data_IF_270661555355
#
_entry.id   IF_270661555355
#
_cell.length_a   1.000
_cell.length_b   1.000
_cell.length_c   1.000
_cell.angle_alpha   90.00
_cell.angle_beta   90.00
_cell.angle_gamma   90.00
#
_symmetry.space_group_name_H-M   'P 1'
#
loop_
_entity.id
_entity.type
_entity.pdbx_description
1 polymer ?
#
# COMPACT_ATOMS: atom_id res chain seq x y z
N UNK A 1 19.52 -7.50 3.56
CA UNK A 1 18.63 -7.99 4.56
C UNK A 1 17.69 -8.49 3.92
N UNK A 2 16.70 -9.44 4.68
CA UNK A 2 15.55 -10.19 4.21
C UNK A 2 14.48 -8.60 4.46
N UNK A 3 13.40 -8.89 3.74
CA UNK A 3 12.28 -8.48 3.91
C UNK A 3 11.13 -8.85 3.60
N UNK A 4 10.24 -9.26 4.64
CA UNK A 4 9.05 -9.95 4.63
C UNK A 4 7.80 -9.02 4.58
N UNK A 5 7.11 -8.85 3.29
CA UNK A 5 5.60 -8.05 3.01
C UNK A 5 4.90 -8.94 3.68
N UNK A 6 3.86 -8.49 4.40
CA UNK A 6 2.32 -9.41 4.89
C UNK A 6 1.64 -8.59 3.53
N UNK A 7 1.27 -9.41 2.81
CA UNK A 7 0.43 -9.40 1.59
C UNK A 7 -1.26 -10.99 1.46
N UNK A 8 -1.34 -11.50 3.09
CA UNK A 8 -2.33 -12.26 3.15
C UNK A 8 -3.66 -11.68 2.46
N UNK A 9 -3.96 -10.31 2.86
CA UNK A 9 -4.87 -9.95 2.46
C UNK A 9 -5.54 -9.64 0.83
N UNK A 10 -7.14 -10.01 0.78
CA UNK A 10 -7.97 -9.88 -0.56
C UNK A 10 -7.88 -9.00 -1.69
N UNK A 11 -7.88 -7.94 -0.46
CA UNK A 11 -7.98 -6.33 -1.36
C UNK A 11 -9.30 -6.32 -1.73
N UNK A 12 -10.55 -6.75 -0.92
CA UNK A 12 -12.41 -6.89 -0.95
C UNK A 12 -12.46 -5.24 -1.17
N UNK A 13 -12.08 -4.48 -0.75
CA UNK A 13 -12.42 -2.82 -0.81
C UNK A 13 -12.18 -2.40 -1.87
N UNK A 14 -11.03 -2.65 -2.85
CA UNK A 14 -10.44 -1.90 -4.41
C UNK A 14 -11.67 -3.48 -4.94
N UNK A 15 -12.39 -3.90 -4.93
CA UNK A 15 -13.29 -4.59 -5.91
C UNK A 15 -13.86 -3.70 -6.86
N UNK A 16 -13.54 -3.69 -8.12
CA UNK A 16 -13.40 -4.86 -8.97
C UNK A 16 -12.30 -5.78 -9.04
N UNK A 17 -10.88 -4.48 -8.91
CA UNK A 17 -9.57 -5.08 -9.31
C UNK A 17 -9.12 -5.95 -8.83
N UNK A 18 -9.15 -6.16 -7.57
CA UNK A 18 -8.62 -7.31 -6.90
C UNK A 18 -9.61 -8.58 -7.21
N UNK A 19 -10.40 -8.44 -7.97
CA UNK A 19 -10.90 -10.03 -8.15
C UNK A 19 -9.86 -10.90 -9.37
N UNK A 20 -9.36 -10.12 -10.04
CA UNK A 20 -8.35 -10.64 -11.13
C UNK A 20 -6.75 -10.14 -10.48
N UNK A 21 -6.62 -9.14 -10.24
CA UNK A 21 -5.20 -8.62 -10.24
C UNK A 21 -4.80 -8.20 -8.39
N UNK A 22 -4.04 -9.65 -7.38
CA UNK A 22 -3.78 -9.47 -5.89
C UNK A 22 -3.65 -7.79 -5.93
N UNK A 23 -3.60 -7.54 -4.71
CA UNK A 23 -3.42 -6.10 -4.69
C UNK A 23 -2.18 -5.77 -4.90
N UNK A 24 -0.88 -6.11 -4.00
CA UNK A 24 0.37 -6.01 -4.03
C UNK A 24 0.86 -5.67 -5.51
N UNK A 25 -0.27 -6.52 -6.51
CA UNK A 25 0.72 -5.87 -7.93
C UNK A 25 -0.33 -4.80 -8.57
N UNK A 26 -0.98 -4.11 -8.02
CA UNK A 26 -1.86 -2.97 -8.21
C UNK A 26 -0.77 -1.69 -8.54
N UNK A 27 -0.60 -1.08 -9.81
CA UNK A 27 0.22 -0.12 -10.37
C UNK A 27 -0.14 1.13 -9.28
N UNK A 28 0.68 1.74 -8.40
CA UNK A 28 0.80 3.03 -7.85
C UNK A 28 2.14 3.82 -9.00
N UNK A 29 1.82 4.73 -9.65
CA UNK A 29 2.66 5.18 -11.18
C UNK A 29 3.12 4.17 -11.85
N UNK A 30 4.64 3.58 -11.59
CA UNK A 30 5.42 2.81 -13.00
C UNK A 30 5.70 2.02 -12.04
N UNK A 31 5.44 1.33 -10.51
CA UNK A 31 5.69 0.60 -9.74
C UNK A 31 4.60 -0.12 -8.91
N UNK A 32 4.56 -1.37 -8.59
CA UNK A 32 3.76 -2.08 -8.23
C UNK A 32 3.83 -1.53 -6.73
N UNK A 33 2.48 -1.74 -5.71
CA UNK A 33 2.68 -1.53 -4.54
C UNK A 33 3.38 -1.71 -3.85
N UNK A 34 3.97 -3.17 -3.63
CA UNK A 34 4.42 -4.36 -3.28
C UNK A 34 6.13 -3.39 -3.57
N UNK A 35 6.57 -2.95 -4.60
CA UNK A 35 7.53 -1.85 -4.46
C UNK A 35 7.97 -0.61 -4.07
N UNK A 36 6.54 -0.28 -4.22
CA UNK A 36 6.92 1.14 -3.15
C UNK A 36 6.58 0.56 -1.62
N UNK A 37 6.26 -0.32 -0.96
CA UNK A 37 6.47 -0.89 0.09
C UNK A 37 7.70 -0.98 0.78
N UNK A 38 8.57 -2.12 -0.47
CA UNK A 38 9.67 -2.45 -0.05
C UNK A 38 10.68 -0.97 0.10
N UNK A 39 10.25 0.09 -1.16
CA UNK A 39 11.28 1.41 -1.07
C UNK A 39 11.45 1.65 0.54
N UNK A 40 10.77 1.64 1.24
CA UNK A 40 11.30 1.96 2.87
C UNK A 40 12.69 1.49 2.68
N UNK A 41 13.27 0.91 2.73
CA UNK A 41 14.60 0.70 2.43
C UNK A 41 15.19 0.88 1.28
N UNK A 42 16.58 1.36 1.24
CA UNK A 42 17.46 1.61 0.08
C UNK A 42 17.63 0.03 -0.88
N UNK A 43 17.68 -0.05 -2.07
CA UNK A 43 17.54 -0.75 -2.99
C UNK A 43 18.35 -2.09 -2.55
N UNK A 44 20.35 -1.61 -2.45
CA UNK A 44 21.13 -1.93 -1.72
C UNK A 44 21.03 -3.05 -0.53
N UNK A 45 20.07 -2.40 0.19
CA UNK A 45 20.29 -2.93 1.81
C UNK A 45 19.21 -4.05 1.71
N UNK A 46 18.36 -4.47 0.69
CA UNK A 46 17.71 -5.54 0.13
C UNK A 46 18.32 -6.99 -0.31
N UNK A 47 18.12 -8.00 -0.38
CA UNK A 47 18.85 -9.20 -0.82
C UNK A 47 17.36 -9.89 -1.30
N UNK A 48 16.57 -10.12 -0.47
CA UNK A 48 15.04 -10.99 -0.72
C UNK A 48 14.09 -10.34 -0.05
N UNK A 49 12.93 -10.63 -1.24
CA UNK A 49 11.52 -9.86 -0.64
C UNK A 49 10.69 -11.07 -0.19
N UNK A 50 10.90 -11.60 0.87
CA UNK A 50 9.73 -12.56 1.35
C UNK A 50 8.57 -12.29 1.59
N UNK A 51 7.30 -12.81 0.54
CA UNK A 51 5.53 -12.50 -0.05
C UNK A 51 5.34 -13.40 1.37
N UNK A 52 4.65 -13.27 2.38
CA UNK A 52 3.54 -14.39 3.75
C UNK A 52 2.32 -13.60 2.45
N UNK A 53 1.65 -14.54 2.05
CA UNK A 53 0.33 -14.57 1.71
C UNK A 53 -0.39 -15.75 1.02
N UNK A 54 -1.95 -15.48 1.01
CA UNK A 54 -2.40 -16.72 -0.07
C UNK A 54 -2.85 -16.32 -1.41
N UNK A 55 -3.23 -15.28 -1.59
CA UNK A 55 -4.48 -14.99 -2.28
C UNK A 55 -3.44 -14.46 -3.68
N UNK A 56 -3.58 -15.33 -4.77
CA UNK A 56 -3.20 -15.40 -6.37
C UNK A 56 -1.80 -15.16 -6.13
N UNK A 57 -0.74 -15.83 -5.10
CA UNK A 57 0.51 -15.33 -4.98
C UNK A 57 1.60 -16.03 -6.13
N UNK A 58 0.87 -17.23 -7.08
CA UNK A 58 1.48 -17.36 -8.27
C UNK A 58 1.44 -16.19 -9.00
N UNK A 59 0.81 -15.08 -9.08
CA UNK A 59 0.63 -14.02 -9.96
C UNK A 59 1.96 -13.29 -9.53
N UNK A 60 2.33 -13.05 -8.36
CA UNK A 60 3.15 -12.00 -7.92
C UNK A 60 4.59 -12.73 -7.97
N UNK A 61 4.53 -13.62 -8.05
CA UNK A 61 5.72 -14.68 -8.36
C UNK A 61 6.48 -14.87 -9.60
N UNK A 62 5.48 -14.93 -10.45
CA UNK A 62 5.19 -14.59 -12.04
C UNK A 62 5.27 -13.43 -12.27
N UNK A 63 4.75 -12.16 -11.64
CA UNK A 63 5.45 -10.96 -11.86
C UNK A 63 7.11 -10.50 -11.54
N UNK A 64 7.04 -10.84 -10.94
CA UNK A 64 9.14 -10.89 -10.19
C UNK A 64 9.97 -11.50 -11.21
N UNK A 65 9.48 -12.78 -11.58
CA UNK A 65 10.84 -13.42 -12.11
C UNK A 65 10.23 -13.09 -13.52
N UNK A 66 9.71 -12.53 -14.17
CA UNK A 66 9.62 -12.11 -15.46
C UNK A 66 10.02 -10.33 -15.56
N UNK A 67 10.09 -9.65 -14.45
CA UNK A 67 10.50 -8.73 -14.03
C UNK A 67 12.18 -8.73 -13.71
N UNK A 68 12.85 -7.49 -13.74
CA UNK A 68 14.57 -7.38 -13.71
C UNK A 68 14.45 -6.80 -12.22
N UNK A 69 13.74 -7.01 -11.59
CA UNK A 69 13.53 -6.39 -9.99
C UNK A 69 14.86 -6.64 -9.48
N UNK A 70 15.51 -5.60 -8.76
CA UNK A 70 16.53 -5.36 -8.00
C UNK A 70 17.11 -6.36 -6.59
N UNK A 71 16.38 -7.19 -6.54
CA UNK A 71 16.07 -8.39 -5.22
C UNK A 71 14.97 -9.70 -6.03
N UNK A 72 15.73 -10.97 -4.82
CA UNK A 72 14.99 -12.03 -5.40
C UNK A 72 13.72 -12.19 -4.85
N UNK A 73 12.70 -12.65 -4.85
CA UNK A 73 10.93 -12.89 -4.36
C UNK A 73 10.65 -13.80 -3.68
N UNK A 74 10.56 -14.68 -3.01
CA UNK A 74 10.18 -15.63 -1.73
C UNK A 74 8.94 -15.84 -1.58
N UNK A 75 8.15 -16.75 -2.25
CA UNK A 75 6.69 -16.62 -1.76
C UNK A 75 6.64 -18.07 -0.33
N UNK A 76 6.20 -17.26 0.42
CA UNK A 76 5.86 -18.15 1.76
C UNK A 76 4.04 -18.34 1.70
N UNK A 77 3.28 -19.15 0.82
CA UNK A 77 1.82 -19.08 0.98
C UNK A 77 0.80 -19.64 2.23
N UNK A 78 0.12 -19.50 2.25
CA UNK A 78 -1.25 -19.51 3.79
C UNK A 78 -2.50 -20.09 2.44
N UNK A 79 -2.48 -21.63 3.50
CA UNK A 79 -3.71 -22.29 3.24
C UNK A 79 -4.85 -21.75 3.88
N UNK A 80 -4.80 -20.89 4.73
CA UNK A 80 -5.79 -20.54 5.14
C UNK A 80 -5.30 -19.11 5.66
N UNK A 81 -6.59 -17.57 5.61
CA UNK A 81 -6.31 -16.66 6.71
C UNK A 81 -5.94 -16.95 7.92
N UNK A 82 -3.94 -16.63 8.04
CA UNK A 82 -3.24 -17.07 9.56
C UNK A 82 -3.61 -15.68 10.57
N UNK A 83 -3.90 -14.40 10.09
CA UNK A 83 -3.85 -13.42 10.75
C UNK A 83 -2.46 -12.76 10.57
N UNK A 84 -1.84 -11.60 11.05
CA UNK A 84 -0.05 -10.65 10.70
C UNK A 84 0.76 -11.53 11.53
N UNK A 85 0.17 -11.90 12.62
CA UNK A 85 1.21 -12.73 13.72
C UNK A 85 1.38 -14.18 13.20
N UNK A 86 0.53 -15.02 12.61
CA UNK A 86 0.17 -16.22 12.06
C UNK A 86 1.24 -15.74 10.54
N UNK A 87 1.09 -14.87 9.75
CA UNK A 87 1.28 -14.86 8.41
C UNK A 87 2.92 -14.97 8.49
N UNK A 88 3.11 -14.04 9.15
CA UNK A 88 4.51 -13.74 9.96
C UNK A 88 5.65 -14.72 10.34
N UNK A 89 5.23 -15.54 11.55
CA UNK A 89 5.18 -16.78 11.86
C UNK A 89 5.36 -18.28 10.85
N UNK A 90 4.65 -18.24 9.87
CA UNK A 90 5.02 -19.32 9.05
C UNK A 90 6.42 -18.84 8.16
N UNK A 91 6.75 -17.94 8.10
CA UNK A 91 8.07 -17.10 7.31
C UNK A 91 9.55 -17.59 8.31
N UNK A 92 9.44 -18.22 9.71
CA UNK A 92 10.63 -18.40 10.99
C UNK A 92 11.10 -19.37 10.20
N UNK A 93 11.26 -20.03 9.12
CA UNK A 93 12.00 -21.50 8.59
C UNK A 93 12.68 -20.61 7.85
N UNK A 94 12.27 -20.13 7.02
CA UNK A 94 12.96 -18.88 6.01
C UNK A 94 13.80 -17.77 5.95
N UNK A 95 13.32 -17.22 7.21
CA UNK A 95 13.91 -15.65 7.82
C UNK A 95 14.85 -15.81 8.91
N UNK A 96 15.72 -15.17 8.92
CA UNK A 96 16.42 -15.32 9.99
C UNK A 96 17.99 -13.96 10.05
N UNK A 97 18.13 -13.71 11.48
CA UNK A 97 18.94 -12.50 11.68
C UNK A 97 18.18 -11.21 11.59
N UNK A 98 18.61 -10.24 11.52
CA UNK A 98 17.55 -8.89 11.69
C UNK A 98 16.86 -8.63 10.14
N UNK A 99 15.69 -8.67 10.37
CA UNK A 99 15.04 -8.28 8.90
C UNK A 99 13.65 -7.53 9.31
N UNK A 100 13.67 -6.64 8.04
CA UNK A 100 12.47 -5.54 8.21
C UNK A 100 10.95 -6.53 7.95
N UNK A 101 9.65 -6.01 8.22
CA UNK A 101 8.67 -6.79 7.86
C UNK A 101 7.82 -5.63 7.40
N UNK A 102 6.82 -5.76 6.60
CA UNK A 102 5.40 -4.44 6.26
C UNK A 102 4.44 -4.70 6.51
N UNK A 103 3.50 -4.00 6.55
CA UNK A 103 2.78 -4.69 5.98
C UNK A 103 2.20 -3.81 4.61
N UNK A 104 1.80 -5.01 3.47
CA UNK A 104 1.99 -5.00 2.17
C UNK A 104 1.07 -4.09 1.40
N UNK A 105 0.03 -2.88 2.28
CA UNK A 105 -1.02 -1.98 1.82
C UNK A 105 -0.71 -0.41 2.33
N UNK A 106 0.63 -0.26 2.67
CA UNK A 106 1.16 0.93 3.26
C UNK A 106 2.10 1.32 2.55
N UNK A 107 1.99 2.70 2.24
CA UNK A 107 2.62 3.92 1.40
C UNK A 107 3.33 4.94 2.30
N UNK A 108 4.20 5.35 2.56
CA UNK A 108 4.83 6.25 3.76
C UNK A 108 5.77 6.69 3.31
N UNK A 109 6.52 7.76 4.01
CA UNK A 109 7.58 8.25 3.63
C UNK A 109 8.76 7.65 5.11
N UNK A 110 8.58 7.04 5.74
CA UNK A 110 9.71 6.39 6.38
C UNK A 110 10.70 6.01 5.77
N UNK A 111 11.47 6.22 6.82
CA UNK A 111 13.17 5.74 6.29
C UNK A 111 13.30 4.69 6.72
N UNK A 112 13.66 3.53 7.16
CA UNK A 112 13.45 2.27 7.63
C UNK A 112 14.82 2.07 8.18
N UNK A 113 15.63 2.72 7.95
CA UNK A 113 16.97 2.56 8.00
C UNK A 113 17.30 3.52 9.40
N UNK A 114 16.42 4.32 9.80
CA UNK A 114 16.33 5.14 10.98
C UNK A 114 15.73 4.05 12.15
N UNK A 115 14.67 3.01 11.84
CA UNK A 115 14.02 2.80 12.74
C UNK A 115 14.99 1.29 12.84
N UNK A 116 15.97 0.80 11.35
CA UNK A 116 17.11 0.02 12.09
C UNK A 116 18.32 0.09 12.91
N UNK A 117 18.52 1.31 12.65
CA UNK A 117 19.53 2.21 13.80
C UNK A 117 18.94 1.89 14.84
N UNK A 118 17.80 2.70 15.31
CA UNK A 118 16.84 2.62 16.64
C UNK A 118 17.26 1.08 17.49
N UNK A 119 17.03 -0.17 16.61
CA UNK A 119 16.75 -1.22 17.01
C UNK A 119 17.79 -1.68 17.16
N UNK A 120 18.98 -1.36 16.82
CA UNK A 120 20.23 -1.63 17.20
C UNK A 120 20.65 -0.96 18.25
N UNK A 121 20.55 0.27 18.30
CA UNK A 121 20.87 1.11 19.88
C UNK A 121 20.30 0.53 20.87
N UNK A 122 18.39 0.22 20.98
CA UNK A 122 18.21 0.09 22.05
C UNK A 122 18.58 -1.55 22.27
N UNK A 123 19.02 -2.59 21.26
CA UNK A 123 18.93 -3.93 21.27
C UNK A 123 17.37 -4.60 21.54
N UNK A 124 16.75 -4.25 20.82
CA UNK A 124 15.29 -4.64 20.90
C UNK A 124 14.96 -6.01 19.86
N UNK A 125 14.05 -6.58 20.73
CA UNK A 125 13.58 -7.57 19.39
C UNK A 125 12.69 -7.16 18.48
N UNK A 126 11.77 -5.96 18.47
CA UNK A 126 10.97 -5.66 17.44
C UNK A 126 10.81 -4.08 17.65
N UNK A 127 11.13 -3.16 16.76
CA UNK A 127 10.89 -1.98 16.74
C UNK A 127 9.95 -1.29 15.23
N UNK A 128 9.28 -0.61 15.60
CA UNK A 128 7.82 0.03 15.03
C UNK A 128 7.90 1.16 14.38
N UNK A 129 8.18 1.79 13.04
CA UNK A 129 7.63 2.44 12.69
C UNK A 129 6.14 3.39 13.37
N UNK A 130 6.23 4.76 14.00
CA UNK A 130 5.15 5.13 14.14
C UNK A 130 4.63 6.64 13.67
N UNK A 131 3.55 6.59 13.45
CA UNK A 131 2.62 8.05 13.31
C UNK A 131 1.25 8.32 14.05
N UNK A 132 1.46 9.99 14.11
CA UNK A 132 0.59 10.76 14.57
C UNK A 132 -0.46 10.83 13.78
N UNK A 133 -2.14 10.15 14.93
CA UNK A 133 -3.12 10.38 13.76
C UNK A 133 -4.08 11.46 14.58
N UNK A 134 -5.12 12.10 14.43
CA UNK A 134 -6.30 12.64 15.48
C UNK A 134 -7.09 11.88 16.08
N UNK A 135 -7.41 10.69 14.88
CA UNK A 135 -8.56 9.06 15.68
C UNK A 135 -7.24 8.06 15.33
N UNK A 136 -7.10 7.43 16.76
CA UNK A 136 -6.33 6.31 16.76
C UNK A 136 -6.89 5.42 16.68
N UNK A 137 -8.39 5.46 17.53
CA UNK A 137 -9.30 4.03 17.42
C UNK A 137 -9.06 2.90 16.36
N UNK A 138 -9.15 3.29 15.12
CA UNK A 138 -8.78 2.23 14.60
C UNK A 138 -7.66 1.31 14.15
N UNK A 139 -6.41 1.62 14.98
CA UNK A 139 -4.98 1.39 14.66
C UNK A 139 -4.57 0.73 16.14
N UNK A 140 -3.44 0.13 16.14
CA UNK A 140 -2.78 0.22 17.54
C UNK A 140 -2.17 0.88 17.62
N UNK A 141 -2.33 1.74 19.15
CA UNK A 141 -1.57 2.72 20.25
C UNK A 141 -0.51 2.10 20.80
N UNK A 142 0.25 3.16 20.99
CA UNK A 142 1.92 2.79 21.66
C UNK A 142 1.89 4.02 22.73
N UNK A 143 2.34 3.71 23.98
CA UNK A 143 2.77 4.28 24.64
C UNK A 143 4.39 4.21 24.75
N UNK A 144 5.11 5.46 23.79
CA UNK A 144 6.52 5.68 24.13
C UNK A 144 7.17 6.38 24.85
N UNK A 145 8.50 5.88 25.51
CA UNK A 145 9.06 6.50 26.67
C UNK A 145 10.46 7.73 26.14
N UNK A 146 10.57 8.19 26.59
CA UNK A 146 12.05 8.81 26.19
C UNK A 146 13.67 8.33 25.45
N UNK A 147 13.54 7.10 25.57
CA UNK A 147 14.39 6.50 25.41
C UNK A 147 14.15 5.17 23.91
N UNK A 148 12.97 6.06 23.43
CA UNK A 148 11.90 5.00 22.72
C UNK A 148 11.74 3.62 22.65
N UNK A 149 11.46 3.40 23.91
CA UNK A 149 11.23 2.46 24.44
C UNK A 149 9.50 2.67 24.44
N UNK A 150 8.78 1.07 24.06
CA UNK A 150 7.44 1.26 23.85
C UNK A 150 7.14 0.85 25.29
N UNK A 151 6.39 1.18 26.22
CA UNK A 151 6.23 0.30 27.37
C UNK A 151 4.59 0.17 27.55
N UNK A 152 3.71 0.06 26.37
CA UNK A 152 2.37 0.07 26.19
C UNK A 152 2.08 -0.25 24.57
N UNK A 153 1.70 -1.36 24.70
CA UNK A 153 0.79 -1.25 23.49
C UNK A 153 -0.93 -2.10 23.28
N UNK A 154 -1.62 -1.12 22.95
CA UNK A 154 -3.22 -1.33 22.61
C UNK A 154 -3.55 -1.28 21.13
N UNK A 155 -4.29 -2.56 20.94
CA UNK A 155 -4.37 -2.50 19.26
C UNK A 155 -6.12 -2.08 19.47
N UNK A 156 -6.42 -1.59 18.29
CA UNK A 156 -8.08 -0.98 18.40
C UNK A 156 -9.03 -0.30 19.97
N UNK A 157 -8.27 0.33 20.09
CA UNK A 157 -9.02 0.73 21.63
C UNK A 157 -10.22 1.41 21.33
N UNK A 158 -10.69 1.39 22.77
CA UNK A 158 -12.12 2.11 22.73
C UNK A 158 -11.76 3.48 22.66
N UNK A 159 -12.91 4.48 22.47
CA UNK A 159 -12.37 6.15 22.83
C UNK A 159 -11.83 6.49 24.35
N UNK A 160 -12.21 5.42 25.36
CA UNK A 160 -11.79 5.58 26.87
C UNK A 160 -10.60 4.98 26.73
N UNK A 161 -10.29 4.42 26.50
CA UNK A 161 -8.78 3.26 26.44
C UNK A 161 -7.79 4.03 25.54
N UNK A 162 -8.34 5.20 24.67
CA UNK A 162 -6.98 5.84 24.56
C UNK A 162 -6.19 6.83 25.25
N UNK A 163 -4.83 6.42 25.00
CA UNK A 163 -3.58 6.99 25.91
C UNK A 163 -2.23 7.71 25.31
N UNK A 164 -2.67 7.48 23.47
CA UNK A 164 -1.56 8.15 22.81
C UNK A 164 -2.44 8.63 21.21
N UNK A 165 -1.83 9.07 20.75
CA UNK A 165 -2.12 9.04 19.58
C UNK A 165 -1.23 9.07 18.62
N UNK A 166 0.27 8.29 18.68
CA UNK A 166 0.98 7.50 18.21
C UNK A 166 0.51 6.25 17.88
N UNK A 167 0.47 5.86 16.78
CA UNK A 167 0.23 4.27 16.39
C UNK A 167 1.08 3.48 15.46
N UNK A 168 1.03 2.61 15.45
CA UNK A 168 1.63 1.88 14.39
C UNK A 168 1.62 1.65 13.32
N UNK A 169 2.58 1.88 12.51
CA UNK A 169 2.35 2.34 10.79
C UNK A 169 2.57 1.21 10.29
N UNK A 170 2.60 -0.47 10.54
CA UNK A 170 2.70 -1.57 10.18
C UNK A 170 4.16 -1.52 8.87
N UNK A 171 5.18 -1.13 9.41
CA UNK A 171 6.72 -1.07 9.17
C UNK A 171 7.36 -1.45 10.54
N UNK A 172 8.34 -2.44 10.06
CA UNK A 172 8.45 -3.17 11.66
C UNK A 172 10.69 -3.55 11.34
N UNK A 173 11.23 -3.17 12.60
CA UNK A 173 12.12 -3.95 11.98
C UNK A 173 12.58 -5.34 13.09
N UNK A 174 12.74 -6.13 13.38
CA UNK A 174 12.89 -7.17 14.06
C UNK A 174 13.84 -8.44 13.82
N UNK A 175 14.32 -9.04 15.21
CA UNK A 175 15.44 -9.86 15.26
C UNK A 175 14.45 -11.15 15.03
N UNK A 176 14.91 -12.23 14.58
CA UNK A 176 14.67 -13.55 14.00
C UNK A 176 14.17 -14.32 15.89
N UNK A 177 14.70 -13.72 16.96
CA UNK A 177 14.08 -14.36 18.14
C UNK A 177 12.69 -13.48 18.42
N UNK A 178 11.78 -12.96 18.03
CA UNK A 178 10.62 -12.54 17.29
C UNK A 178 9.86 -13.70 17.36
N UNK A 179 10.48 -14.81 17.00
CA UNK A 179 9.46 -16.09 16.56
C UNK A 179 9.10 -16.71 17.90
N UNK A 180 10.28 -16.79 19.08
CA UNK A 180 10.16 -17.43 20.10
C UNK A 180 8.50 -16.62 21.15
N UNK A 181 8.46 -15.69 20.69
CA UNK A 181 7.09 -14.79 21.19
C UNK A 181 5.92 -15.06 20.41
N UNK A 182 5.83 -15.94 19.29
CA UNK A 182 4.91 -15.78 18.64
C UNK A 182 4.19 -18.14 19.00
N UNK A 183 2.73 -18.08 19.04
CA UNK A 183 1.71 -19.10 18.95
C UNK A 183 2.03 -19.28 17.49
N UNK A 184 1.77 -20.88 17.73
CA UNK A 184 1.92 -21.79 16.22
C UNK A 184 0.38 -21.53 15.83
N UNK A 185 0.67 -21.14 14.31
CA UNK A 185 -1.07 -21.17 13.69
C UNK A 185 -1.51 -19.47 14.24
N UNK A 186 -2.88 -19.78 13.77
CA UNK A 186 -3.57 -18.28 13.07
C UNK A 186 -3.11 -17.02 14.57
N UNK A 187 -3.25 -15.67 14.51
CA UNK A 187 -3.04 -15.11 15.99
C UNK A 187 -2.02 -13.38 14.99
N UNK A 188 -3.04 -12.44 15.84
CA UNK A 188 -2.20 -11.39 15.39
C UNK A 188 -1.07 -10.78 16.32
N UNK A 189 -0.26 -10.10 15.79
CA UNK A 189 1.07 -10.16 15.83
C UNK A 189 0.92 -8.52 17.13
N UNK A 190 -0.60 -7.79 16.50
CA UNK A 190 -0.84 -6.75 17.42
C UNK A 190 -0.92 -6.75 18.85
N UNK A 191 -2.02 -8.24 18.71
CA UNK A 191 -2.92 -8.16 20.36
C UNK A 191 -2.31 -9.15 20.77
N UNK A 192 -1.44 -10.49 20.04
CA UNK A 192 -0.96 -11.60 20.73
C UNK A 192 0.56 -11.20 20.97
N UNK A 193 1.09 -10.37 20.43
CA UNK A 193 3.12 -10.40 20.81
C UNK A 193 3.21 -9.25 21.17
N UNK A 194 3.07 -7.66 20.29
CA UNK A 194 3.17 -6.50 20.82
C UNK A 194 3.15 -6.49 21.96
N UNK A 195 1.92 -6.25 22.74
CA UNK A 195 1.47 -6.12 24.09
C UNK A 195 2.36 -6.62 25.11
N UNK A 196 3.39 -8.24 24.94
CA UNK A 196 3.70 -9.30 25.56
C UNK A 196 5.44 -8.50 25.71
N UNK A 197 5.88 -8.16 23.83
CA UNK A 197 7.29 -7.22 23.79
C UNK A 197 7.66 -6.21 24.54
N UNK A 198 6.25 -5.43 24.70
CA UNK A 198 6.06 -4.37 25.58
C UNK A 198 6.20 -4.38 26.82
N UNK A 199 5.56 -5.61 27.65
CA UNK A 199 5.67 -5.22 28.90
C UNK A 199 7.18 -5.93 29.60
N UNK A 200 7.57 -6.45 28.69
CA UNK A 200 9.27 -7.21 28.67
C UNK A 200 10.18 -5.80 28.29
N UNK A 201 9.33 -4.57 27.92
CA UNK A 201 11.05 -3.66 27.63
C UNK A 201 11.53 -4.27 26.20
N UNK A 202 11.50 -4.63 25.52
CA UNK A 202 11.85 -5.56 24.22
C UNK A 202 11.33 -5.00 22.71
N UNK A 203 10.45 -4.31 23.20
CA UNK A 203 9.73 -2.89 22.03
C UNK A 203 9.89 -1.71 21.63
N UNK A 204 10.67 -1.03 20.54
CA UNK A 204 10.79 0.16 20.72
C UNK A 204 9.95 0.73 19.26
N UNK A 205 9.91 2.07 19.54
CA UNK A 205 9.44 2.79 18.33
C UNK A 205 10.63 4.08 17.66
N UNK A 206 10.06 4.10 16.31
CA UNK A 206 10.81 5.32 15.91
C UNK A 206 9.29 6.58 15.32
N UNK A 207 8.92 7.42 15.93
CA UNK A 207 8.08 7.90 14.97
C UNK A 207 8.32 8.84 13.74
N UNK A 208 7.83 9.27 13.28
CA UNK A 208 8.22 10.03 11.58
C UNK A 208 7.13 10.84 11.21
N UNK A 209 7.74 11.82 9.94
CA UNK A 209 6.97 12.77 9.48
C UNK A 209 6.49 12.73 7.97
N UNK A 210 5.65 13.15 7.48
CA UNK A 210 5.38 13.54 6.04
C UNK A 210 4.28 12.97 5.91
N UNK A 211 4.37 11.80 5.26
CA UNK A 211 3.16 10.96 4.90
C UNK A 211 2.85 9.52 5.32
N UNK A 212 1.55 9.11 5.80
CA UNK A 212 1.10 7.38 5.88
C UNK A 212 -0.01 6.97 5.46
N UNK A 213 -0.22 6.40 4.15
CA UNK A 213 -1.21 6.09 3.62
C UNK A 213 -1.78 4.41 3.70
N UNK A 214 -2.57 4.12 4.51
CA UNK A 214 -3.32 2.84 4.05
C UNK A 214 -4.00 2.55 2.67
N UNK A 215 -3.17 2.34 1.74
CA UNK A 215 -3.88 1.99 0.53
C UNK A 215 -5.29 0.82 0.74
N UNK A 216 -5.79 0.78 1.40
CA UNK A 216 -6.93 0.05 1.27
C UNK A 216 -8.06 0.28 0.81
N UNK A 217 -8.54 1.51 0.35
CA UNK A 217 -9.76 1.82 -0.12
C UNK A 217 -9.82 2.70 -1.90
N UNK A 218 -10.77 2.89 -2.39
CA UNK A 218 -10.40 3.86 -3.51
C UNK A 218 -10.04 4.99 -3.32
N UNK A 219 -10.47 5.45 -2.22
CA UNK A 219 -10.28 7.08 -1.43
C UNK A 219 -8.72 7.31 -1.53
N UNK A 220 -8.06 6.12 -0.11
CA UNK A 220 -6.86 5.78 0.05
C UNK A 220 -6.10 5.88 -0.86
N UNK A 221 -6.09 4.90 -2.36
CA UNK A 221 -5.14 4.71 -3.48
C UNK A 221 -5.04 6.17 -4.20
N UNK A 222 -6.20 6.51 -4.24
CA UNK A 222 -5.45 7.71 -4.91
C UNK A 222 -5.14 8.61 -4.41
N UNK A 223 -5.06 8.92 -3.00
CA UNK A 223 -4.53 9.58 -1.86
C UNK A 223 -2.81 8.84 -2.00
N UNK A 224 -2.96 7.82 -2.09
CA UNK A 224 -1.27 7.45 -1.98
C UNK A 224 -0.66 7.26 -3.64
N UNK A 225 -1.53 7.58 -4.38
CA UNK A 225 -0.77 8.13 -6.14
C UNK A 225 -0.60 9.81 -5.84
N UNK A 226 -1.54 10.41 -5.38
CA UNK A 226 -1.12 12.18 -4.92
C UNK A 226 0.37 12.31 -4.33
N UNK A 227 0.25 11.27 -2.77
CA UNK A 227 1.34 11.37 -2.35
C UNK A 227 2.70 11.09 -3.47
N UNK A 228 2.80 10.03 -3.98
CA UNK A 228 3.94 9.37 -4.78
C UNK A 228 4.06 10.13 -5.95
N UNK A 229 3.21 11.42 -6.33
CA UNK A 229 3.37 12.47 -7.10
C UNK A 229 4.07 13.46 -6.74
N UNK A 230 3.76 13.73 -5.19
CA UNK A 230 4.30 15.09 -4.96
C UNK A 230 5.52 14.91 -4.32
N UNK A 231 5.81 13.14 -4.20
CA UNK A 231 7.45 13.08 -3.64
C UNK A 231 7.95 12.69 -4.44
N UNK A 232 7.89 12.41 -5.68
CA UNK A 232 8.46 11.69 -6.91
C UNK A 232 9.04 10.33 -6.60
N UNK A 233 8.08 9.63 -6.32
CA UNK A 233 7.94 8.23 -5.82
C UNK A 233 7.68 7.11 -7.06
N UNK A 234 8.69 7.50 -8.13
CA UNK A 234 8.82 6.80 -9.64
C UNK A 234 9.85 6.54 -10.27
N UNK A 235 10.77 6.20 -11.29
CA UNK A 235 11.55 5.77 -11.61
C UNK A 235 11.53 6.32 -13.21
N UNK A 236 10.33 5.83 -13.75
CA UNK A 236 10.22 6.20 -15.26
C UNK A 236 9.02 7.26 -15.60
N UNK A 237 8.47 7.66 -16.58
CA UNK A 237 7.68 8.49 -16.94
C UNK A 237 7.68 10.38 -16.42
N UNK A 238 7.13 10.79 -16.02
CA UNK A 238 6.76 12.43 -16.31
C UNK A 238 5.83 13.21 -15.47
N UNK A 239 5.92 14.00 -14.69
CA UNK A 239 4.65 14.64 -14.27
C UNK A 239 4.60 15.97 -15.74
N UNK A 240 3.13 16.08 -15.19
CA UNK A 240 2.28 16.97 -16.23
C UNK A 240 1.72 17.98 -15.33
N UNK A 241 1.21 19.12 -16.23
CA UNK A 241 -0.20 19.80 -15.71
C UNK A 241 0.98 21.15 -15.18
N UNK A 242 -0.20 22.27 -14.35
CA UNK A 242 0.49 23.26 -13.68
C UNK A 242 1.12 22.33 -12.52
N UNK A 243 2.22 23.00 -12.13
CA UNK A 243 3.04 22.63 -10.90
C UNK A 243 3.03 21.02 -10.95
N UNK A 244 3.02 20.63 -11.69
CA UNK A 244 3.86 18.81 -12.49
C UNK A 244 2.73 18.30 -11.21
N UNK A 245 1.43 18.50 -11.18
CA UNK A 245 0.34 17.85 -10.83
C UNK A 245 -0.23 16.20 -10.93
N UNK A 246 0.26 16.07 -12.30
CA UNK A 246 -0.31 14.68 -12.81
C UNK A 246 0.66 13.81 -13.17
N UNK A 247 0.53 12.57 -13.42
CA UNK A 247 1.57 11.78 -13.65
C UNK A 247 1.48 10.44 -14.96
N UNK A 248 2.29 10.87 -16.07
CA UNK A 248 2.17 9.99 -16.81
C UNK A 248 2.90 9.52 -17.69
N UNK A 249 3.63 7.88 -18.45
CA UNK A 249 4.15 7.90 -19.56
C UNK A 249 3.84 8.70 -20.52
N UNK A 250 5.33 8.71 -21.60
CA UNK A 250 5.59 9.52 -22.52
C UNK A 250 4.33 9.47 -23.92
N UNK A 251 3.90 7.86 -24.02
CA UNK A 251 3.17 8.00 -24.88
C UNK A 251 1.79 7.79 -24.40
N UNK A 252 1.48 8.83 -23.42
CA UNK A 252 0.25 9.18 -23.18
C UNK A 252 -0.28 10.35 -23.75
N UNK A 253 0.58 11.34 -23.79
CA UNK A 253 0.40 12.53 -24.06
C UNK A 253 -0.05 12.65 -25.67
N UNK A 254 0.09 11.68 -26.37
CA UNK A 254 -0.43 11.80 -28.23
C UNK A 254 -1.85 11.22 -28.14
N UNK A 255 -2.65 10.58 -27.20
CA UNK A 255 -3.92 10.64 -26.90
C UNK A 255 -4.81 11.62 -26.33
N UNK A 256 -4.08 12.68 -26.15
CA UNK A 256 -5.32 13.18 -24.76
C UNK A 256 -5.30 14.76 -25.85
N UNK A 257 -6.93 14.76 -25.74
CA UNK A 257 -7.31 15.84 -26.08
C UNK A 257 -7.04 17.19 -25.53
N UNK A 258 -7.06 18.23 -26.85
CA UNK A 258 -6.35 19.44 -26.79
C UNK A 258 -7.00 20.32 -25.23
N UNK A 259 -8.10 20.29 -25.00
CA UNK A 259 -8.69 20.56 -23.73
C UNK A 259 -9.14 19.25 -22.90
N UNK A 260 -8.24 18.53 -22.39
CA UNK A 260 -8.48 17.39 -21.09
C UNK A 260 -7.81 18.65 -20.17
N UNK A 261 -8.25 18.26 -18.96
CA UNK A 261 -7.64 18.86 -17.73
C UNK A 261 -7.54 17.43 -17.28
N UNK A 262 -6.43 17.67 -15.97
CA UNK A 262 -6.31 16.32 -15.71
C UNK A 262 -5.23 16.82 -14.25
N UNK A 263 -5.64 16.62 -13.34
CA UNK A 263 -5.16 17.13 -11.68
C UNK A 263 -4.82 16.16 -10.43
N UNK A 264 -4.02 15.86 -10.00
CA UNK A 264 -3.34 14.87 -9.14
C UNK A 264 -4.00 13.30 -9.14
N UNK A 265 -3.80 12.93 -10.40
CA UNK A 265 -4.10 12.06 -11.08
C UNK A 265 -3.09 11.01 -11.69
N UNK A 266 -2.92 9.37 -11.90
CA UNK A 266 -2.12 8.94 -12.85
C UNK A 266 -3.17 8.54 -13.81
N UNK A 267 -2.00 8.55 -14.80
CA UNK A 267 -2.51 7.88 -16.64
C UNK A 267 -1.46 7.31 -16.90
N UNK A 268 -2.06 5.62 -17.12
CA UNK A 268 -1.12 4.85 -17.43
C UNK A 268 -1.11 4.91 -18.92
N UNK A 269 -0.10 4.27 -19.52
CA UNK A 269 0.38 3.83 -20.83
C UNK A 269 -0.96 3.57 -22.01
N UNK A 270 -1.45 3.71 -22.83
CA UNK A 270 -2.31 3.69 -23.93
C UNK A 270 -3.48 4.18 -23.90
N UNK A 271 -3.83 5.15 -22.45
CA UNK A 271 -4.77 5.59 -22.43
C UNK A 271 -5.32 6.93 -23.34
N UNK A 272 -6.63 6.88 -23.69
CA UNK A 272 -7.03 7.98 -24.64
C UNK A 272 -7.85 8.70 -23.68
N UNK A 273 -8.07 9.79 -23.80
CA UNK A 273 -8.41 10.88 -23.13
C UNK A 273 -9.04 12.13 -23.47
N UNK A 274 -10.54 12.01 -24.36
CA UNK A 274 -11.23 13.13 -24.91
C UNK A 274 -11.56 14.79 -24.44
N UNK A 275 -12.01 15.09 -24.35
CA UNK A 275 -12.39 16.55 -23.85
C UNK A 275 -12.82 16.64 -22.55
N UNK A 276 -12.25 16.05 -21.66
CA UNK A 276 -12.66 15.12 -20.07
C UNK A 276 -12.11 16.07 -18.92
N UNK A 277 -12.75 16.32 -18.13
CA UNK A 277 -11.67 16.48 -16.71
C UNK A 277 -11.62 15.52 -15.63
N UNK A 278 -10.32 15.16 -15.50
CA UNK A 278 -10.00 14.05 -14.71
C UNK A 278 -9.82 14.52 -13.27
N UNK A 279 -9.76 14.30 -11.88
CA UNK A 279 -9.41 14.52 -11.23
C UNK A 279 -8.96 13.64 -9.91
N UNK A 280 -7.78 13.56 -9.22
CA UNK A 280 -7.62 12.33 -7.76
C UNK A 280 -7.83 11.23 -8.45
N UNK A 281 -7.81 11.09 -9.23
CA UNK A 281 -8.01 9.61 -9.89
C UNK A 281 -7.15 8.47 -10.70
N UNK A 282 -7.03 6.80 -11.05
CA UNK A 282 -6.31 6.37 -11.52
C UNK A 282 -6.97 5.94 -12.91
N UNK A 283 -6.24 6.06 -13.93
CA UNK A 283 -6.32 5.78 -15.05
C UNK A 283 -5.65 4.14 -15.27
N UNK A 284 -5.89 3.05 -15.55
CA UNK A 284 -5.29 2.31 -15.77
C UNK A 284 -4.94 1.81 -17.32
N UNK A 285 -3.85 0.91 -18.08
CA UNK A 285 -3.25 0.74 -19.18
C UNK A 285 -4.31 0.17 -19.93
N UNK A 286 -4.66 1.33 -21.26
CA UNK A 286 -5.52 1.48 -21.87
C UNK A 286 -7.27 1.92 -21.79
N UNK A 287 -6.99 2.18 -20.83
CA UNK A 287 -8.13 3.15 -20.27
C UNK A 287 -8.68 3.91 -21.62
N UNK A 288 -10.06 3.96 -22.14
CA UNK A 288 -10.68 5.13 -23.15
C UNK A 288 -11.75 6.33 -22.49
N UNK A 289 -11.23 7.50 -22.45
CA UNK A 289 -12.39 8.57 -21.81
C UNK A 289 -12.78 9.45 -22.74
N UNK A 290 -14.42 9.42 -22.99
CA UNK A 290 -14.87 10.22 -24.29
C UNK A 290 -14.86 11.71 -23.91
N UNK A 291 -15.61 12.44 -24.69
CA UNK A 291 -15.94 13.79 -24.15
C UNK A 291 -16.64 14.50 -23.66
N UNK A 292 -16.08 15.74 -22.83
CA UNK A 292 -17.40 15.80 -21.32
C UNK A 292 -17.05 14.92 -20.49
N UNK A 293 -16.54 13.86 -20.04
CA UNK A 293 -16.57 13.61 -18.73
C UNK A 293 -15.88 13.98 -18.04
N UNK A 294 -16.76 13.99 -16.42
CA UNK A 294 -16.25 14.23 -15.35
C UNK A 294 -15.97 13.12 -14.36
N UNK A 295 -14.79 12.87 -13.87
CA UNK A 295 -14.04 11.99 -13.17
C UNK A 295 -12.83 12.39 -11.80
N UNK A 296 -13.97 12.25 -10.84
CA UNK A 296 -13.60 12.29 -9.54
C UNK A 296 -12.90 11.49 -8.58
N UNK A 297 -11.97 11.39 -8.21
CA UNK A 297 -11.77 10.38 -7.32
C UNK A 297 -11.74 8.85 -7.72
N UNK A 298 -11.70 8.43 -8.66
CA UNK A 298 -12.33 7.27 -9.39
C UNK A 298 -11.28 6.59 -9.93
N UNK A 299 -11.68 5.26 -9.81
CA UNK A 299 -10.60 4.14 -10.20
C UNK A 299 -10.79 3.57 -11.36
N UNK A 300 -10.35 3.82 -12.73
CA UNK A 300 -10.31 3.27 -13.96
C UNK A 300 -9.66 2.34 -14.60
N UNK A 301 -10.71 0.97 -14.82
CA UNK A 301 -9.76 -0.24 -14.77
C UNK A 301 -8.95 -0.42 -16.03
N UNK A 302 -7.95 -1.50 -16.23
CA UNK A 302 -7.27 -1.28 -17.83
C UNK A 302 -8.74 -1.51 -19.09
N UNK A 303 -8.14 -0.99 -20.21
CA UNK A 303 -9.21 -1.64 -21.11
C UNK A 303 -10.40 -0.81 -20.87
N UNK A 304 -10.76 -0.06 -19.98
CA UNK A 304 -12.00 0.38 -19.85
C UNK A 304 -12.42 1.37 -20.72
N UNK A 305 -13.75 1.45 -20.83
CA UNK A 305 -14.15 2.42 -21.53
C UNK A 305 -15.10 3.46 -21.22
N UNK A 306 -15.42 4.43 -20.94
CA UNK A 306 -16.58 5.46 -20.60
C UNK A 306 -16.61 6.32 -21.03
N UNK A 307 -17.86 6.50 -21.76
CA UNK A 307 -18.57 7.23 -22.65
C UNK A 307 -18.68 8.65 -22.65
N UNK A 308 -18.94 9.41 -23.17
CA UNK A 308 -19.52 10.78 -23.18
C UNK A 308 -20.08 11.45 -22.14
N UNK A 309 -19.70 12.22 -21.85
CA UNK A 309 -20.67 13.00 -20.62
C UNK A 309 -20.94 12.13 -19.43
N UNK A 310 -19.95 11.07 -19.40
CA UNK A 310 -20.44 10.82 -18.27
C UNK A 310 -19.79 11.28 -17.09
N UNK A 311 -20.51 11.64 -14.99
CA UNK A 311 -19.97 11.70 -14.29
C UNK A 311 -19.81 10.64 -13.46
N UNK A 312 -18.71 10.45 -12.99
CA UNK A 312 -18.22 9.36 -12.20
C UNK A 312 -17.66 10.29 -10.40
N UNK A 313 -18.11 9.72 -9.56
CA UNK A 313 -17.37 10.36 -8.05
C UNK A 313 -17.16 9.08 -7.47
N UNK A 314 -15.88 8.57 -6.97
CA UNK A 314 -15.58 7.73 -5.97
C UNK A 314 -16.11 6.72 -6.89
N UNK A 315 -15.99 6.19 -7.91
CA UNK A 315 -16.15 4.66 -8.82
C UNK A 315 -15.13 3.90 -8.83
N UNK A 316 -15.11 2.89 -8.79
CA UNK A 316 -14.28 1.67 -9.17
C UNK A 316 -14.91 0.95 -10.76
N UNK A 317 -14.03 1.05 -11.81
CA UNK A 317 -14.71 1.06 -12.73
C UNK A 317 -13.80 -0.77 -13.06
N UNK A 318 -14.85 -1.46 -13.25
CA UNK A 318 -13.63 -3.15 -13.44
C UNK A 318 -12.71 -2.86 -14.91
N UNK A 319 -11.71 -3.59 -14.72
CA UNK A 319 -10.83 -3.94 -16.47
C UNK A 319 -11.61 -4.19 -17.47
N UNK A 320 -11.45 -3.67 -18.86
CA UNK A 320 -12.78 -3.74 -20.07
C UNK A 320 -13.75 -3.67 -20.02
N UNK A 321 -14.34 -3.04 -18.67
CA UNK A 321 -15.81 -2.68 -18.70
C UNK A 321 -16.11 -1.18 -19.17
N UNK A 322 -17.01 -1.10 -20.07
CA UNK A 322 -17.91 -0.55 -21.11
C UNK A 322 -19.02 0.59 -19.94
N UNK A 323 -18.89 1.66 -19.93
CA UNK A 323 -19.79 2.79 -19.27
C UNK A 323 -20.51 3.41 -20.13
N UNK A 324 -21.78 3.78 -20.47
CA UNK A 324 -22.75 3.99 -21.14
C UNK A 324 -22.36 5.83 -21.11
N UNK A 325 -22.54 6.21 -22.57
CA UNK A 325 -22.47 7.45 -22.26
C UNK A 325 -23.46 8.18 -21.42
N UNK A 326 -23.05 9.31 -20.74
CA UNK A 326 -24.34 9.90 -20.35
C UNK A 326 -24.82 9.46 -18.55
N UNK A 327 -23.96 8.63 -18.25
CA UNK A 327 -24.29 7.92 -17.14
C UNK A 327 -23.48 8.68 -15.73
N UNK A 328 -24.18 9.04 -14.96
CA UNK A 328 -23.85 9.54 -13.42
C UNK A 328 -23.92 8.69 -11.96
N UNK A 329 -22.98 8.74 -12.04
CA UNK A 329 -22.75 7.79 -10.55
C UNK A 329 -21.58 7.77 -9.65
N UNK A 330 -22.07 7.99 -8.29
CA UNK A 330 -21.00 8.32 -6.90
C UNK A 330 -21.12 6.94 -6.14
N UNK A 331 -19.98 6.58 -5.90
CA UNK A 331 -19.61 5.40 -4.84
C UNK A 331 -19.68 4.00 -6.04
N UNK A 332 -19.46 2.75 -5.09
CA UNK A 332 -19.70 1.81 -5.89
C UNK A 332 -18.72 1.36 -6.61
N UNK A 333 -18.98 0.42 -7.22
CA UNK A 333 -18.23 -0.11 -8.65
C UNK A 333 -19.14 -0.19 -10.26
N UNK A 334 -18.40 -0.56 -10.82
CA UNK A 334 -19.37 -0.77 -12.62
C UNK A 334 -18.76 -1.15 -13.00
N UNK A 335 -19.22 -2.51 -13.56
CA UNK A 335 -20.77 -3.12 -13.25
C UNK A 335 -20.90 -2.89 -11.74
N UNK A 336 -22.44 -2.65 -11.71
CA UNK A 336 -22.82 -2.58 -9.78
C UNK A 336 -22.05 -3.93 -9.60
N UNK A 337 -21.59 -4.68 -8.36
CA UNK A 337 -21.44 -5.94 -7.99
C UNK A 337 -22.58 -6.36 -7.27
N UNK A 338 -23.35 -7.58 -7.35
CA UNK A 338 -24.01 -8.02 -6.48
C UNK A 338 -24.13 -8.28 -5.01
#
# INVERSE_FOLDING_TARGET
MQVVVLAGGVGSRLRPWTNSVPKPLLPVLDQTLLEHVVRSLPSDMVDEVVVAGGYRVDQIKAHFQAADAPFDVRIVPEDEPLGTGGALGNCRDVVSGTFACFNGDIISSLDATKVLDMHRKNGSVGTLGLWEVDDPTRFGIVGLGEDNRISRFKEKPTPEEVFSNLINAGSYIFNDDVFDWMPRGRHSIERDVFPQLAAEGLLSGVPFEGYFIDAGTPDAWNQAVKASIDHRRFNTGHLHGSNASWYASKAVLEGMGRSARVEHSMISEGCHIGTSSISMSTLLQGAHVGDNAEILTSLIGRGAAIGDGCKLEGVVVDHDAMVPAGTAQKGGSWPPQA
#
